data_IF_781670450664
#
_entry.id   IF_781670450664
#
_cell.length_a   1.000
_cell.length_b   1.000
_cell.length_c   1.000
_cell.angle_alpha   90.00
_cell.angle_beta   90.00
_cell.angle_gamma   90.00
#
_symmetry.space_group_name_H-M   'P 1'
#
loop_
_entity.id
_entity.type
_entity.pdbx_description
1 polymer ?
#
# COMPACT_ATOMS: atom_id res chain seq x y z
N UNK A 1 50.70 24.77 21.57
CA UNK A 1 49.93 23.35 22.16
C UNK A 1 50.58 22.74 21.24
N UNK A 2 50.91 21.56 20.94
CA UNK A 2 51.56 20.68 19.62
C UNK A 2 50.22 19.58 19.21
N UNK A 3 50.00 20.10 18.03
CA UNK A 3 48.87 19.63 17.36
C UNK A 3 48.91 18.08 17.07
N UNK A 4 49.25 16.84 18.11
CA UNK A 4 49.31 15.85 17.74
C UNK A 4 47.70 15.66 17.45
N UNK A 5 47.26 15.39 15.83
CA UNK A 5 46.28 15.01 15.88
C UNK A 5 45.68 13.59 16.30
N UNK A 6 44.58 14.01 17.06
CA UNK A 6 43.96 12.91 17.58
C UNK A 6 43.23 11.98 16.51
N UNK A 7 44.04 10.98 15.78
CA UNK A 7 43.61 10.41 14.55
C UNK A 7 43.07 8.70 15.36
N UNK A 8 41.84 8.34 14.93
CA UNK A 8 41.46 7.22 15.53
C UNK A 8 42.56 6.23 14.60
N UNK A 9 42.70 5.20 15.74
CA UNK A 9 43.26 4.23 15.41
C UNK A 9 42.29 2.93 15.37
N UNK A 10 42.21 1.94 14.07
CA UNK A 10 41.25 0.61 14.10
C UNK A 10 41.78 -0.09 14.95
N UNK A 11 41.45 -0.47 16.28
CA UNK A 11 42.24 -1.94 17.08
C UNK A 11 42.74 -3.25 16.60
N UNK A 12 42.01 -3.38 15.29
CA UNK A 12 42.10 -4.71 14.54
C UNK A 12 43.18 -4.68 13.90
N UNK A 13 42.83 -3.65 12.84
CA UNK A 13 43.57 -3.52 11.64
C UNK A 13 44.63 -2.32 12.02
N UNK A 14 44.71 -1.52 12.69
CA UNK A 14 46.13 -0.45 13.29
C UNK A 14 45.55 0.48 12.36
N UNK A 15 44.64 0.64 11.37
CA UNK A 15 44.51 1.81 10.42
C UNK A 15 44.15 3.40 11.24
N UNK A 16 44.74 4.19 10.32
CA UNK A 16 44.11 5.85 10.94
C UNK A 16 42.68 5.87 10.10
N UNK A 17 42.01 6.47 11.03
CA UNK A 17 40.78 7.32 10.58
C UNK A 17 40.18 8.35 11.21
N UNK A 18 39.26 9.30 10.95
CA UNK A 18 38.82 10.04 11.44
C UNK A 18 37.27 9.87 11.85
N UNK A 19 36.73 8.84 11.31
CA UNK A 19 35.67 7.87 11.82
C UNK A 19 35.88 6.49 12.12
N UNK A 20 35.21 6.04 12.78
CA UNK A 20 35.53 4.28 13.71
C UNK A 20 33.61 4.26 13.92
N UNK A 21 33.53 3.32 13.11
CA UNK A 21 31.81 2.93 13.13
C UNK A 21 31.96 1.62 13.82
N UNK A 22 31.42 1.15 14.80
CA UNK A 22 31.45 -0.47 15.05
C UNK A 22 30.36 -1.28 15.08
N UNK A 23 29.72 -1.91 14.57
CA UNK A 23 29.16 -2.85 14.47
C UNK A 23 28.95 -4.03 15.18
N UNK A 24 27.65 -4.74 15.76
CA UNK A 24 27.87 -6.18 16.37
C UNK A 24 26.55 -6.64 15.78
N UNK A 25 26.03 -7.65 15.22
CA UNK A 25 24.98 -7.67 14.92
C UNK A 25 25.07 -9.44 15.24
N UNK A 26 23.89 -9.96 15.43
CA UNK A 26 23.42 -11.37 15.97
C UNK A 26 22.87 -11.70 14.36
N UNK A 27 23.30 -12.79 13.46
CA UNK A 27 22.51 -13.04 12.12
C UNK A 27 22.02 -14.66 12.78
N UNK A 28 20.61 -14.43 12.23
CA UNK A 28 19.42 -15.36 12.69
C UNK A 28 19.55 -16.59 10.95
N UNK A 29 19.19 -17.59 11.05
CA UNK A 29 19.33 -18.80 9.99
C UNK A 29 17.61 -18.66 10.20
N UNK A 30 16.65 -18.40 8.83
CA UNK A 30 15.51 -19.07 8.53
C UNK A 30 15.66 -20.10 8.20
N UNK A 31 15.03 -21.64 8.30
CA UNK A 31 14.89 -22.79 7.46
C UNK A 31 13.69 -22.40 6.71
N UNK A 32 13.80 -22.85 5.37
CA UNK A 32 12.73 -22.91 4.20
C UNK A 32 12.47 -24.40 3.67
N UNK A 33 11.64 -25.33 4.28
CA UNK A 33 11.17 -26.00 3.70
C UNK A 33 10.46 -26.67 4.89
N UNK A 34 8.73 -27.48 4.11
CA UNK A 34 8.55 -28.33 3.27
C UNK A 34 6.76 -28.45 3.11
N UNK A 35 6.23 -27.42 4.23
CA UNK A 35 4.40 -27.28 3.51
C UNK A 35 4.15 -25.94 3.86
N UNK A 36 4.08 -25.57 2.74
CA UNK A 36 3.78 -23.34 2.15
C UNK A 36 2.67 -23.13 2.85
N UNK A 37 2.33 -23.25 4.32
CA UNK A 37 1.34 -22.58 4.95
C UNK A 37 1.80 -21.69 5.88
N UNK A 38 1.40 -20.00 5.40
CA UNK A 38 1.09 -19.09 6.24
C UNK A 38 2.82 -18.44 6.41
N UNK A 39 3.03 -17.39 6.22
CA UNK A 39 3.63 -16.41 6.77
C UNK A 39 2.89 -15.62 7.91
N UNK A 40 3.86 -16.83 8.80
CA UNK A 40 3.52 -15.83 10.24
C UNK A 40 3.95 -14.36 10.62
N UNK A 41 2.34 -13.43 10.49
CA UNK A 41 3.21 -12.07 10.61
C UNK A 41 3.63 -11.68 12.12
N UNK A 42 3.73 -12.90 13.30
CA UNK A 42 4.62 -12.83 14.25
C UNK A 42 6.05 -12.76 13.48
N UNK A 43 6.63 -13.95 12.20
CA UNK A 43 7.88 -13.52 11.85
C UNK A 43 8.28 -12.47 11.23
N UNK A 44 7.35 -11.63 11.01
CA UNK A 44 7.51 -10.06 10.04
C UNK A 44 7.54 -9.23 11.32
N UNK A 45 6.70 -9.71 12.43
CA UNK A 45 6.62 -8.11 13.71
C UNK A 45 8.09 -8.56 14.17
N UNK A 46 8.10 -9.45 14.59
CA UNK A 46 9.13 -10.20 14.95
C UNK A 46 11.01 -9.94 14.55
N UNK A 47 10.86 -9.86 13.46
CA UNK A 47 12.47 -9.19 12.73
C UNK A 47 12.27 -7.95 12.72
N UNK A 48 11.27 -7.17 13.22
CA UNK A 48 11.29 -5.47 13.69
C UNK A 48 11.81 -5.70 15.32
N UNK A 49 11.64 -6.65 15.86
CA UNK A 49 12.01 -6.35 17.22
C UNK A 49 13.35 -6.59 17.60
N UNK A 50 14.25 -7.91 16.79
CA UNK A 50 15.07 -8.59 17.32
C UNK A 50 16.44 -8.82 16.62
N UNK A 51 16.49 -7.49 15.51
CA UNK A 51 17.54 -7.10 15.60
C UNK A 51 18.31 -6.56 16.77
N UNK A 52 19.12 -6.64 17.91
CA UNK A 52 19.87 -6.75 18.65
C UNK A 52 21.12 -5.84 18.15
N UNK A 53 21.29 -5.08 17.70
CA UNK A 53 22.22 -4.06 16.59
C UNK A 53 23.15 -3.51 18.15
N UNK A 54 24.17 -3.84 18.44
CA UNK A 54 25.12 -2.87 18.73
C UNK A 54 26.08 -1.98 18.36
N UNK A 55 25.39 -0.90 17.82
CA UNK A 55 26.45 -0.08 17.37
C UNK A 55 27.24 1.31 18.22
N UNK A 56 28.36 1.21 17.83
CA UNK A 56 29.28 2.35 19.12
C UNK A 56 30.01 3.12 17.55
N UNK A 57 29.95 4.24 17.63
CA UNK A 57 30.54 5.68 16.53
C UNK A 57 31.39 6.83 17.18
N UNK A 58 32.39 6.52 17.02
CA UNK A 58 33.46 7.50 17.60
C UNK A 58 33.46 8.52 16.19
N UNK A 59 34.33 9.39 16.81
CA UNK A 59 34.22 10.79 15.71
C UNK A 59 35.44 11.75 16.22
N UNK A 60 36.34 12.19 15.71
CA UNK A 60 37.23 13.33 15.99
C UNK A 60 37.02 14.51 14.85
N UNK A 61 37.47 15.54 15.50
CA UNK A 61 37.35 16.78 14.40
C UNK A 61 38.14 16.65 13.31
N UNK A 62 37.66 16.65 11.69
CA UNK A 62 38.32 16.93 11.03
C UNK A 62 37.80 17.77 10.30
N UNK A 63 39.01 17.89 8.98
CA UNK A 63 38.72 19.03 8.06
C UNK A 63 38.76 18.52 6.66
N UNK A 64 38.13 18.69 5.52
CA UNK A 64 38.48 18.45 4.22
C UNK A 64 39.44 19.48 3.75
N UNK A 65 40.49 19.17 2.95
CA UNK A 65 40.66 20.44 1.93
C UNK A 65 40.58 19.73 0.58
N UNK A 66 40.30 21.27 -0.27
CA UNK A 66 40.64 21.03 -1.92
C UNK A 66 42.34 20.38 -2.17
N UNK A 67 41.66 19.50 -2.82
CA UNK A 67 42.84 19.53 -3.66
C UNK A 67 43.22 19.75 -4.70
N UNK A 68 43.27 21.11 -5.38
CA UNK A 68 43.93 21.87 -6.09
C UNK A 68 45.54 22.54 -5.88
N UNK A 69 45.89 21.73 -7.20
CA UNK A 69 47.50 22.29 -7.07
C UNK A 69 47.52 24.21 -6.98
N UNK A 70 48.24 24.37 -5.84
CA UNK A 70 48.62 25.56 -5.97
C UNK A 70 48.40 27.08 -5.04
N UNK A 71 48.42 26.95 -3.95
CA UNK A 71 48.81 28.26 -2.92
C UNK A 71 47.73 28.65 -1.75
N UNK A 72 47.00 28.16 -2.00
CA UNK A 72 46.19 28.17 -1.05
C UNK A 72 45.31 27.13 -0.24
N UNK A 73 45.32 26.21 0.48
CA UNK A 73 44.50 25.24 1.09
C UNK A 73 43.44 25.87 1.66
N UNK A 74 42.31 26.00 1.17
CA UNK A 74 41.03 25.81 1.79
C UNK A 74 40.33 24.82 2.18
N UNK A 75 40.54 24.49 3.70
CA UNK A 75 39.84 23.86 4.25
C UNK A 75 38.42 24.02 4.73
N UNK A 76 37.60 23.01 5.29
CA UNK A 76 36.35 23.28 5.72
C UNK A 76 36.41 22.51 6.63
N UNK A 77 35.70 22.72 8.19
CA UNK A 77 35.88 21.73 9.48
C UNK A 77 34.22 21.08 8.84
N UNK A 78 34.29 19.67 9.17
CA UNK A 78 33.20 19.17 9.35
C UNK A 78 32.42 18.93 10.21
N UNK A 79 31.29 19.08 10.38
CA UNK A 79 30.24 19.17 12.01
C UNK A 79 29.60 17.37 11.28
N UNK A 80 29.96 16.65 12.24
CA UNK A 80 28.74 15.14 11.89
C UNK A 80 27.59 15.02 12.89
N UNK A 81 27.60 15.93 13.94
CA UNK A 81 26.92 15.92 14.76
C UNK A 81 25.48 15.65 14.82
N UNK A 82 24.61 15.03 15.00
CA UNK A 82 23.31 15.44 14.60
C UNK A 82 22.61 14.49 12.76
N UNK A 83 23.68 14.40 12.14
CA UNK A 83 23.74 13.78 11.40
C UNK A 83 23.05 12.15 10.73
N UNK A 84 22.21 11.85 10.14
CA UNK A 84 21.74 10.34 10.08
C UNK A 84 21.97 9.93 9.13
N UNK A 85 22.63 10.60 7.83
CA UNK A 85 22.98 10.14 6.87
C UNK A 85 24.23 9.10 6.39
N UNK A 86 23.91 8.25 5.57
CA UNK A 86 25.30 7.04 5.13
C UNK A 86 26.59 7.80 5.28
N UNK A 87 27.42 7.20 5.59
CA UNK A 87 29.02 7.84 5.54
C UNK A 87 29.70 6.78 4.93
N UNK A 88 30.70 7.34 3.95
CA UNK A 88 31.52 6.42 2.97
C UNK A 88 32.62 5.93 3.81
N UNK A 89 32.33 4.64 4.63
CA UNK A 89 32.83 4.04 5.49
C UNK A 89 33.51 2.65 4.54
N UNK A 90 34.75 2.55 4.54
CA UNK A 90 35.43 1.31 4.16
C UNK A 90 35.32 0.77 5.65
N UNK A 91 34.78 -1.25 5.45
CA UNK A 91 35.31 -2.04 5.89
C UNK A 91 36.81 -2.51 6.11
N UNK A 92 37.30 -2.30 7.55
CA UNK A 92 38.56 -2.74 7.51
C UNK A 92 38.83 -3.92 8.47
N UNK A 93 37.75 -4.22 9.04
CA UNK A 93 37.62 -5.73 10.13
C UNK A 93 36.19 -6.08 10.01
N UNK A 94 36.10 -7.71 9.17
CA UNK A 94 35.00 -8.17 9.72
C UNK A 94 35.01 -9.70 10.15
N UNK A 95 34.57 -10.03 10.78
CA UNK A 95 34.71 -11.45 11.46
C UNK A 95 32.89 -11.96 11.73
N UNK A 96 33.24 -13.43 11.62
CA UNK A 96 31.72 -13.90 11.88
C UNK A 96 32.26 -14.76 12.85
N UNK A 97 31.96 -14.86 14.40
CA UNK A 97 31.92 -15.78 15.60
C UNK A 97 30.64 -17.07 15.34
N UNK A 98 30.89 -18.16 15.22
CA UNK A 98 29.58 -18.91 15.33
C UNK A 98 29.38 -19.06 16.33
N UNK A 99 28.29 -19.09 16.93
CA UNK A 99 27.53 -19.56 18.33
C UNK A 99 27.22 -21.23 18.42
N UNK A 100 27.72 -21.94 19.34
CA UNK A 100 28.01 -23.12 19.14
C UNK A 100 26.64 -23.34 19.42
N UNK A 101 25.93 -24.64 18.45
CA UNK A 101 24.98 -24.95 18.31
C UNK A 101 24.39 -25.59 19.22
N UNK A 102 23.36 -25.93 20.67
CA UNK A 102 23.25 -26.36 21.12
C UNK A 102 21.82 -27.47 20.75
N UNK A 103 21.46 -28.91 21.60
CA UNK A 103 20.80 -29.53 21.25
C UNK A 103 19.52 -28.96 20.85
N UNK A 104 18.71 -28.40 21.53
CA UNK A 104 17.73 -27.20 21.51
C UNK A 104 17.36 -26.56 20.20
N UNK A 105 18.98 -26.12 19.72
CA UNK A 105 18.62 -25.34 18.41
C UNK A 105 18.82 -26.42 17.29
N UNK A 106 18.89 -27.68 16.90
CA UNK A 106 18.15 -28.61 16.34
C UNK A 106 16.91 -28.62 16.53
N UNK A 107 16.23 -28.31 17.21
CA UNK A 107 14.54 -29.11 17.78
C UNK A 107 14.03 -27.32 17.29
N UNK A 108 14.76 -26.57 17.63
CA UNK A 108 14.36 -25.46 17.10
C UNK A 108 14.35 -24.97 15.43
N UNK A 109 15.01 -25.32 15.02
CA UNK A 109 15.17 -25.55 13.34
C UNK A 109 13.91 -26.43 12.60
N UNK A 110 13.79 -27.69 13.41
CA UNK A 110 12.57 -28.86 13.17
C UNK A 110 11.53 -27.81 13.17
N UNK A 111 11.45 -26.79 14.05
CA UNK A 111 9.57 -26.52 14.20
C UNK A 111 9.66 -25.00 13.81
N UNK A 112 10.73 -24.49 12.69
CA UNK A 112 10.69 -23.33 11.90
C UNK A 112 10.92 -22.26 12.68
N UNK A 113 11.71 -22.29 13.80
CA UNK A 113 12.36 -21.04 14.41
C UNK A 113 12.92 -20.17 14.20
N UNK A 114 13.34 -18.98 13.99
CA UNK A 114 14.80 -18.38 14.17
C UNK A 114 15.89 -18.80 15.18
N UNK A 115 16.78 -19.41 14.58
CA UNK A 115 17.90 -19.39 15.88
C UNK A 115 19.32 -19.00 15.01
N UNK A 116 19.78 -18.23 15.97
CA UNK A 116 20.65 -17.46 15.97
C UNK A 116 22.21 -18.16 15.65
N UNK A 117 22.71 -17.82 14.29
CA UNK A 117 23.69 -18.86 13.85
C UNK A 117 25.43 -17.89 13.94
N UNK A 118 25.44 -16.92 14.26
CA UNK A 118 26.53 -16.36 14.88
C UNK A 118 26.63 -15.18 14.97
N UNK A 119 27.10 -14.74 15.85
CA UNK A 119 27.44 -13.22 16.11
C UNK A 119 28.83 -11.99 14.85
N UNK A 120 28.53 -11.23 13.96
CA UNK A 120 29.21 -11.01 13.03
C UNK A 120 29.65 -9.38 13.75
N UNK A 121 30.68 -9.49 13.87
CA UNK A 121 31.64 -7.99 13.92
C UNK A 121 32.10 -7.37 13.46
N UNK A 122 31.66 -6.33 12.97
CA UNK A 122 32.07 -5.19 11.96
C UNK A 122 32.49 -4.11 12.15
N UNK A 123 33.67 -3.95 11.39
CA UNK A 123 34.32 -2.25 11.95
C UNK A 123 34.71 -1.59 11.04
N UNK A 124 34.40 -0.46 10.42
CA UNK A 124 34.06 0.50 9.06
C UNK A 124 34.73 1.85 9.50
N UNK A 125 35.63 2.49 8.52
CA UNK A 125 36.56 3.59 8.86
C UNK A 125 36.34 4.86 8.02
N UNK A 126 36.15 5.48 8.07
CA UNK A 126 36.56 6.72 7.29
C UNK A 126 38.18 6.75 7.35
N UNK A 127 38.89 6.70 6.40
CA UNK A 127 40.44 6.62 6.43
C UNK A 127 41.07 8.03 5.96
N UNK A 128 42.28 8.29 6.68
CA UNK A 128 42.83 9.66 5.93
C UNK A 128 43.05 9.26 4.36
N UNK A 129 43.19 10.78 3.96
CA UNK A 129 43.44 11.61 2.44
C UNK A 129 42.53 10.03 1.39
N UNK A 130 41.29 10.10 2.40
CA UNK A 130 40.08 9.82 0.96
C UNK A 130 39.70 10.24 0.59
N UNK A 131 39.39 10.62 -1.42
CA UNK A 131 38.44 11.50 -1.81
C UNK A 131 36.73 11.56 -1.57
N UNK A 132 36.94 12.42 -0.59
CA UNK A 132 35.28 12.65 -0.59
C UNK A 132 34.37 14.03 -0.60
N UNK A 133 33.47 13.89 -1.28
CA UNK A 133 32.48 15.45 -1.33
C UNK A 133 31.63 15.53 -0.21
N UNK A 134 31.59 16.10 0.10
CA UNK A 134 30.65 16.94 1.37
C UNK A 134 29.36 17.43 0.39
N UNK A 135 28.21 17.41 0.86
CA UNK A 135 27.47 18.19 0.79
C UNK A 135 26.38 18.65 1.65
N UNK A 136 26.01 19.73 2.16
CA UNK A 136 25.46 20.44 3.34
C UNK A 136 25.07 21.85 3.36
N UNK A 137 25.14 22.80 4.38
CA UNK A 137 24.91 23.93 4.80
C UNK A 137 26.37 24.34 5.08
N UNK A 138 26.93 25.48 4.24
CA UNK A 138 28.40 25.91 5.15
C UNK A 138 27.12 27.53 5.90
N UNK A 139 28.15 26.95 6.94
CA UNK A 139 27.91 28.18 8.29
C UNK A 139 29.54 28.46 8.29
N UNK A 140 29.99 30.13 8.63
CA UNK A 140 30.96 30.40 9.65
C UNK A 140 30.99 30.52 10.20
N UNK A 141 31.70 30.03 11.53
CA UNK A 141 31.74 30.22 13.11
C UNK A 141 33.77 31.00 13.22
N UNK A 142 33.78 32.12 13.98
CA UNK A 142 34.56 32.78 13.68
C UNK A 142 35.74 32.75 12.84
N UNK A 143 35.34 33.12 11.56
CA UNK A 143 35.80 32.91 10.36
C UNK A 143 36.59 31.34 10.07
N UNK A 144 36.20 30.87 10.55
CA UNK A 144 36.12 29.45 9.56
C UNK A 144 34.95 28.46 9.28
N UNK A 145 34.91 28.08 7.79
CA UNK A 145 33.71 27.57 7.68
C UNK A 145 33.71 26.25 7.73
N UNK A 146 32.63 25.81 8.06
CA UNK A 146 31.93 25.05 8.62
C UNK A 146 31.22 24.01 8.03
N UNK A 147 30.64 22.90 8.26
CA UNK A 147 29.75 22.20 7.13
C UNK A 147 28.73 21.41 7.91
N UNK A 148 27.83 21.61 7.77
CA UNK A 148 26.79 20.46 8.43
C UNK A 148 25.57 19.99 7.32
N UNK A 149 25.45 18.94 7.81
CA UNK A 149 24.65 17.97 7.00
C UNK A 149 23.16 18.52 6.99
N UNK A 150 22.44 18.83 6.30
CA UNK A 150 20.90 19.11 5.62
C UNK A 150 19.96 17.78 5.18
N UNK A 151 18.43 18.36 5.58
CA UNK A 151 17.65 17.12 5.85
C UNK A 151 17.05 16.78 4.23
N UNK A 152 17.05 17.85 3.85
CA UNK A 152 16.32 17.71 2.23
C UNK A 152 17.31 17.35 1.59
N UNK A 153 18.76 16.71 1.51
CA UNK A 153 19.45 15.85 0.83
C UNK A 153 19.90 14.57 1.68
N UNK A 154 19.68 13.63 0.39
CA UNK A 154 20.17 12.35 1.17
C UNK A 154 21.38 11.44 1.41
N UNK A 155 22.49 12.73 0.54
CA UNK A 155 23.94 12.27 1.35
C UNK A 155 24.84 13.74 1.87
N UNK A 156 25.31 13.60 3.43
CA UNK A 156 26.18 14.62 3.63
C UNK A 156 27.73 14.29 3.45
N UNK A 157 28.14 13.11 3.08
CA UNK A 157 29.83 12.84 2.82
C UNK A 157 29.44 11.75 1.51
N UNK A 158 30.06 11.36 0.86
CA UNK A 158 30.13 10.61 -0.31
C UNK A 158 31.27 10.65 -1.35
N UNK A 159 31.67 9.22 -1.61
CA UNK A 159 32.87 8.99 -2.94
C UNK A 159 32.36 9.60 -4.11
N UNK A 160 30.96 10.11 -4.01
CA UNK A 160 30.48 10.41 -5.50
C UNK A 160 31.20 12.06 -5.49
N UNK A 161 31.23 12.04 -7.03
CA UNK A 161 31.90 13.25 -7.50
C UNK A 161 29.92 14.00 -7.55
N UNK A 162 29.96 15.75 -7.32
CA UNK A 162 28.88 16.23 -7.37
C UNK A 162 28.04 15.93 -8.92
N UNK A 163 28.75 15.78 -9.76
CA UNK A 163 28.16 15.78 -11.27
C UNK A 163 27.33 14.22 -11.19
N UNK A 164 28.09 13.42 -10.19
CA UNK A 164 27.80 11.68 -10.90
C UNK A 164 26.33 11.94 -9.18
N UNK A 165 26.23 12.68 -8.29
CA UNK A 165 25.12 13.03 -7.36
C UNK A 165 24.13 13.86 -8.27
N UNK A 166 23.91 14.12 -9.12
CA UNK A 166 23.12 15.23 -9.91
C UNK A 166 22.37 13.90 -11.07
N UNK A 167 23.00 13.40 -11.59
CA UNK A 167 22.94 12.64 -12.59
C UNK A 167 22.12 11.47 -11.62
N UNK A 168 22.10 11.13 -10.57
CA UNK A 168 22.14 10.11 -9.35
C UNK A 168 20.51 10.82 -9.03
N UNK A 169 19.94 11.69 -8.90
CA UNK A 169 19.45 12.16 -8.34
C UNK A 169 17.88 12.32 -9.04
N UNK A 170 18.21 13.06 -10.20
CA UNK A 170 17.88 13.30 -11.10
C UNK A 170 17.11 12.12 -11.82
N UNK A 171 17.67 11.09 -11.95
CA UNK A 171 16.95 9.70 -12.71
C UNK A 171 16.44 9.16 -11.52
N UNK A 172 16.68 9.17 -10.29
CA UNK A 172 15.43 8.51 -9.48
C UNK A 172 14.52 8.84 -9.59
N UNK A 173 14.41 10.70 -9.56
CA UNK A 173 13.33 11.37 -9.43
C UNK A 173 12.62 10.82 -10.94
N UNK A 174 12.86 10.90 -11.80
CA UNK A 174 12.62 10.53 -13.14
C UNK A 174 12.04 9.59 -13.34
N UNK A 175 12.49 8.02 -12.29
CA UNK A 175 12.06 7.15 -12.57
C UNK A 175 10.80 6.85 -11.64
N UNK A 176 10.86 7.37 -10.49
CA UNK A 176 9.47 7.25 -9.67
C UNK A 176 8.18 8.00 -9.98
N UNK A 177 8.70 9.42 -10.85
CA UNK A 177 7.62 9.81 -11.80
C UNK A 177 7.30 8.67 -12.74
N UNK A 178 7.79 8.49 -13.62
CA UNK A 178 7.53 7.71 -14.77
C UNK A 178 6.64 6.01 -14.28
N UNK A 179 7.35 5.37 -13.37
CA UNK A 179 6.42 4.45 -12.47
C UNK A 179 4.97 4.76 -12.22
N UNK A 180 5.11 6.12 -11.52
CA UNK A 180 3.86 6.33 -11.23
C UNK A 180 2.50 6.42 -12.02
N UNK A 181 2.83 7.38 -13.28
CA UNK A 181 2.36 7.43 -14.51
C UNK A 181 1.89 6.29 -15.00
N UNK A 182 2.56 5.22 -15.12
CA UNK A 182 2.74 4.06 -15.67
C UNK A 182 1.83 2.90 -15.15
N UNK A 183 1.69 2.93 -13.36
CA UNK A 183 0.37 2.48 -12.71
C UNK A 183 -0.53 2.98 -12.64
N UNK A 184 -1.11 4.64 -12.49
CA UNK A 184 -1.84 5.26 -12.47
C UNK A 184 -2.98 5.02 -14.05
N UNK A 185 -2.08 5.00 -15.10
CA UNK A 185 -3.23 4.62 -16.67
C UNK A 185 -3.17 2.92 -16.96
N UNK A 186 -2.58 2.01 -15.73
CA UNK A 186 -2.95 0.75 -16.11
C UNK A 186 -4.19 0.58 -14.55
N UNK A 187 -4.28 1.61 -14.00
CA UNK A 187 -5.70 1.62 -13.09
C UNK A 187 -6.65 1.97 -13.54
N UNK A 188 -6.69 3.28 -14.54
CA UNK A 188 -7.49 3.97 -14.95
C UNK A 188 -8.02 2.85 -16.48
N UNK A 189 -7.17 2.45 -17.36
CA UNK A 189 -7.62 1.27 -17.88
C UNK A 189 -8.54 0.29 -17.52
N UNK A 190 -7.81 -0.75 -16.52
CA UNK A 190 -8.93 -1.34 -15.67
C UNK A 190 -10.18 -0.76 -15.18
N UNK A 191 -10.09 0.62 -14.63
CA UNK A 191 -11.73 0.99 -14.12
C UNK A 191 -12.22 0.90 -15.08
N UNK A 192 -12.10 1.86 -16.33
CA UNK A 192 -12.59 2.16 -17.45
C UNK A 192 -13.13 0.71 -18.36
N UNK A 193 -12.44 -0.73 -18.39
CA UNK A 193 -12.86 -1.81 -18.60
C UNK A 193 -14.19 -2.41 -17.95
N UNK A 194 -13.58 -2.19 -16.71
CA UNK A 194 -14.50 -2.69 -15.80
C UNK A 194 -16.37 -1.93 -15.47
N UNK A 195 -16.72 -0.70 -16.20
CA UNK A 195 -17.43 0.28 -16.04
C UNK A 195 -17.81 -0.20 -17.39
N UNK A 196 -17.23 -0.37 -18.84
CA UNK A 196 -17.55 -0.40 -19.75
C UNK A 196 -18.20 -2.12 -20.01
N UNK A 197 -17.51 -2.57 -19.47
CA UNK A 197 -18.16 -4.32 -19.29
C UNK A 197 -19.15 -4.36 -18.56
N UNK A 198 -19.53 -3.45 -17.72
CA UNK A 198 -20.89 -3.84 -16.75
C UNK A 198 -21.92 -3.40 -17.38
N UNK A 199 -21.64 -1.95 -18.04
CA UNK A 199 -22.69 -1.77 -18.83
C UNK A 199 -23.23 -1.99 -19.60
N UNK A 200 -22.29 -3.12 -21.06
CA UNK A 200 -22.87 -3.90 -21.92
C UNK A 200 -23.52 -4.71 -20.98
N UNK A 201 -23.37 -5.71 -19.96
CA UNK A 201 -24.23 -6.50 -19.32
C UNK A 201 -25.05 -5.83 -18.91
N UNK A 202 -25.33 -4.72 -18.33
CA UNK A 202 -26.94 -4.14 -18.29
C UNK A 202 -27.63 -3.87 -19.37
N UNK A 203 -27.17 -3.59 -20.28
CA UNK A 203 -27.82 -3.21 -21.86
C UNK A 203 -28.48 -4.33 -22.18
N UNK A 204 -27.45 -5.21 -21.96
CA UNK A 204 -28.04 -6.91 -22.51
C UNK A 204 -29.21 -7.38 -21.86
N UNK A 205 -29.47 -6.93 -20.79
CA UNK A 205 -30.57 -7.55 -19.90
C UNK A 205 -31.54 -6.79 -19.85
N UNK A 206 -31.46 -5.17 -20.25
CA UNK A 206 -32.57 -4.77 -20.62
C UNK A 206 -33.09 -5.16 -22.18
N UNK A 207 -32.21 -5.38 -22.82
CA UNK A 207 -32.77 -5.66 -23.74
C UNK A 207 -33.65 -6.93 -24.35
N UNK A 208 -33.37 -7.97 -23.18
CA UNK A 208 -33.66 -9.26 -22.84
C UNK A 208 -35.29 -9.28 -22.60
N UNK A 209 -35.72 -8.13 -21.60
CA UNK A 209 -36.58 -8.01 -20.86
C UNK A 209 -37.69 -7.41 -21.59
N UNK A 210 -37.11 -6.41 -22.81
CA UNK A 210 -38.15 -6.23 -23.43
C UNK A 210 -38.74 -6.88 -24.60
N UNK A 211 -37.65 -7.72 -25.32
CA UNK A 211 -38.52 -9.18 -26.03
C UNK A 211 -38.94 -9.93 -25.28
N UNK A 212 -38.75 -10.04 -24.05
CA UNK A 212 -39.83 -10.95 -23.07
C UNK A 212 -41.03 -10.13 -23.31
N UNK A 213 -41.15 -8.97 -22.90
CA UNK A 213 -42.49 -8.66 -22.97
C UNK A 213 -43.34 -8.06 -23.75
N UNK A 214 -42.82 -7.88 -24.77
CA UNK A 214 -43.25 -7.77 -26.58
C UNK A 214 -43.68 -9.40 -26.83
N UNK A 215 -43.20 -10.55 -26.64
CA UNK A 215 -43.30 -11.59 -26.88
C UNK A 215 -44.87 -11.99 -25.95
N UNK A 216 -45.17 -11.77 -24.52
CA UNK A 216 -46.15 -11.28 -23.73
C UNK A 216 -47.39 -10.97 -24.25
N UNK A 217 -47.30 -9.78 -24.81
CA UNK A 217 -48.24 -8.97 -25.50
C UNK A 217 -48.61 -9.64 -27.14
N UNK A 218 -47.90 -10.17 -27.96
CA UNK A 218 -48.81 -10.79 -29.22
C UNK A 218 -49.31 -12.42 -28.67
N UNK A 219 -49.06 -13.23 -27.46
CA UNK A 219 -49.38 -14.09 -27.29
C UNK A 219 -50.62 -14.12 -26.69
N UNK A 220 -51.22 -12.83 -26.35
CA UNK A 220 -52.72 -12.21 -25.74
C UNK A 220 -53.10 -11.66 -26.54
N UNK A 221 -52.74 -11.14 -27.39
CA UNK A 221 -54.10 -10.45 -28.92
C UNK A 221 -54.39 -11.99 -29.78
N UNK A 222 -53.11 -13.22 -30.05
CA UNK A 222 -54.10 -14.35 -30.52
C UNK A 222 -55.46 -15.57 -29.45
N UNK A 223 -55.67 -14.59 -28.17
CA UNK A 223 -55.84 -16.28 -27.54
C UNK A 223 -57.16 -15.18 -26.75
N UNK A 224 -58.20 -13.79 -27.11
CA UNK A 224 -59.02 -13.24 -26.87
C UNK A 224 -60.48 -13.31 -27.59
N UNK A 225 -60.60 -14.51 -28.57
CA UNK A 225 -62.14 -14.97 -28.16
C UNK A 225 -62.82 -15.28 -26.93
N UNK A 226 -63.45 -14.55 -26.18
CA UNK A 226 -64.28 -15.11 -25.29
C UNK A 226 -63.54 -14.95 -23.45
N UNK A 227 -63.28 -14.40 -23.22
CA UNK A 227 -63.82 -13.40 -21.95
C UNK A 227 -63.20 -11.99 -22.02
N UNK A 228 -64.25 -11.16 -20.81
CA UNK A 228 -63.89 -9.74 -20.94
C UNK A 228 -62.91 -9.82 -19.64
N UNK A 229 -61.56 -8.77 -19.92
CA UNK A 229 -61.25 -7.59 -19.16
C UNK A 229 -59.90 -6.96 -20.10
N UNK A 230 -60.66 -5.88 -20.01
CA UNK A 230 -59.80 -4.28 -20.14
C UNK A 230 -58.47 -3.81 -19.57
N UNK A 231 -57.65 -4.07 -20.19
CA UNK A 231 -56.97 -2.75 -20.28
C UNK A 231 -55.68 -2.69 -18.88
N UNK A 232 -54.72 -3.19 -19.77
CA UNK A 232 -52.97 -2.29 -19.00
C UNK A 232 -52.88 -0.90 -19.58
N UNK A 233 -53.69 -0.31 -19.32
CA UNK A 233 -53.11 1.35 -19.05
C UNK A 233 -52.61 1.87 -18.02
N UNK A 234 -51.75 2.06 -17.89
CA UNK A 234 -50.25 2.84 -17.59
C UNK A 234 -48.97 2.61 -17.82
N UNK A 235 -48.10 3.19 -18.38
CA UNK A 235 -46.96 2.93 -18.81
C UNK A 235 -46.37 4.43 -18.85
N UNK A 236 -47.03 5.66 -18.00
CA UNK A 236 -46.77 6.61 -17.84
C UNK A 236 -45.42 6.44 -16.70
N UNK A 237 -44.79 7.71 -16.42
CA UNK A 237 -43.86 8.68 -16.29
C UNK A 237 -43.96 8.33 -14.58
N UNK A 238 -43.95 7.56 -13.73
CA UNK A 238 -45.07 6.93 -12.32
C UNK A 238 -44.07 7.63 -11.44
N UNK A 239 -44.34 8.72 -10.42
CA UNK A 239 -43.74 9.05 -9.83
C UNK A 239 -43.11 8.36 -8.52
N UNK A 240 -41.68 7.59 -7.91
CA UNK A 240 -41.49 7.12 -7.09
C UNK A 240 -42.04 6.49 -6.18
N UNK A 241 -42.98 7.48 -5.42
CA UNK A 241 -43.57 7.48 -3.80
C UNK A 241 -45.25 6.62 -4.34
N UNK A 242 -45.26 6.40 -5.50
CA UNK A 242 -46.41 5.24 -6.32
C UNK A 242 -46.31 4.14 -6.65
N UNK A 243 -45.30 3.61 -6.54
CA UNK A 243 -44.67 2.53 -7.45
C UNK A 243 -45.05 1.14 -6.84
N UNK A 244 -45.28 0.41 -7.22
CA UNK A 244 -45.63 -1.07 -6.59
C UNK A 244 -44.18 -1.04 -5.79
N UNK A 245 -44.45 -1.80 -4.50
CA UNK A 245 -43.25 -2.06 -3.78
C UNK A 245 -42.61 -3.46 -3.96
N UNK A 246 -42.83 -4.18 -5.27
CA UNK A 246 -42.22 -5.72 -5.39
C UNK A 246 -42.01 -5.31 -6.83
N UNK A 247 -42.22 -4.98 -7.26
CA UNK A 247 -41.94 -4.52 -8.84
C UNK A 247 -40.81 -3.83 -9.33
N UNK A 248 -41.39 -2.23 -8.57
CA UNK A 248 -41.00 -0.91 -8.64
C UNK A 248 -41.14 -0.24 -10.09
N UNK A 249 -41.90 -0.86 -10.86
CA UNK A 249 -42.51 -0.30 -12.43
C UNK A 249 -43.51 -0.37 -12.67
N UNK A 250 -44.43 -0.27 -11.90
CA UNK A 250 -45.73 0.26 -11.84
C UNK A 250 -46.83 0.93 -10.89
N UNK A 251 -47.73 1.78 -11.07
CA UNK A 251 -48.21 2.05 -10.03
C UNK A 251 -48.97 1.18 -9.58
N UNK A 252 -49.23 1.14 -7.50
CA UNK A 252 -49.73 1.02 -6.91
C UNK A 252 -51.40 1.48 -7.27
N UNK A 253 -52.14 -0.37 -7.34
CA UNK A 253 -53.67 -0.25 -7.77
C UNK A 253 -54.56 -1.47 -6.64
N UNK A 254 -53.79 -1.96 -6.06
CA UNK A 254 -54.56 -2.92 -5.36
C UNK A 254 -54.09 -3.06 -3.86
N UNK A 255 -54.80 -3.24 -3.15
CA UNK A 255 -55.30 -3.09 -1.79
C UNK A 255 -55.51 -4.53 -1.57
N UNK A 256 -55.17 -4.74 -0.05
CA UNK A 256 -55.13 -6.30 0.37
C UNK A 256 -56.17 -6.32 1.52
N UNK A 257 -57.18 -6.99 1.29
CA UNK A 257 -58.20 -7.43 2.21
C UNK A 257 -57.68 -8.64 3.47
N UNK A 258 -58.21 -8.11 4.61
CA UNK A 258 -58.49 -7.50 5.66
C UNK A 258 -57.76 -6.39 5.80
N UNK A 259 -56.24 -6.30 5.77
CA UNK A 259 -55.33 -5.40 5.93
C UNK A 259 -55.48 -3.63 5.47
N UNK A 260 -56.10 -3.44 3.94
CA UNK A 260 -56.59 -2.31 3.54
C UNK A 260 -54.95 -1.50 2.73
N UNK A 261 -54.00 -2.43 2.58
CA UNK A 261 -52.78 -1.48 2.21
C UNK A 261 -52.44 -1.82 0.71
N UNK A 262 -52.57 -0.46 0.38
CA UNK A 262 -52.38 -0.09 -1.07
C UNK A 262 -51.09 -0.04 -1.55
N UNK A 263 -50.23 -1.12 -1.62
CA UNK A 263 -48.81 -1.58 -1.72
C UNK A 263 -48.25 -2.20 -3.39
N UNK A 264 -49.21 -2.80 -3.59
CA UNK A 264 -48.65 -3.69 -5.23
C UNK A 264 -49.26 -3.36 -6.70
N UNK A 265 -48.86 -3.62 -7.57
CA UNK A 265 -50.21 -2.92 -9.11
C UNK A 265 -50.65 -4.42 -9.12
N UNK A 266 -51.71 -4.50 -9.96
CA UNK A 266 -52.41 -5.69 -10.38
C UNK A 266 -52.02 -6.62 -10.32
N UNK A 267 -50.72 -7.15 -11.51
CA UNK A 267 -50.46 -8.60 -11.38
C UNK A 267 -49.67 -8.82 -10.36
N UNK A 268 -48.88 -7.91 -9.52
CA UNK A 268 -48.16 -8.26 -8.55
C UNK A 268 -48.74 -9.08 -7.24
N UNK A 269 -49.87 -8.35 -7.13
CA UNK A 269 -51.45 -8.56 -5.63
C UNK A 269 -51.99 -9.88 -6.54
N UNK A 270 -52.06 -10.34 -7.38
CA UNK A 270 -52.70 -11.86 -7.84
C UNK A 270 -50.96 -12.98 -7.80
N UNK A 271 -49.86 -12.40 -8.10
CA UNK A 271 -49.07 -13.22 -7.73
C UNK A 271 -49.11 -13.76 -5.99
N UNK A 272 -49.12 -12.76 -5.33
CA UNK A 272 -49.14 -13.36 -3.91
C UNK A 272 -50.76 -13.64 -3.76
N UNK A 273 -51.62 -13.36 -3.74
CA UNK A 273 -53.02 -14.23 -3.99
C UNK A 273 -52.41 -15.75 -4.15
N UNK A 274 -51.97 -15.84 -5.27
CA UNK A 274 -51.62 -17.63 -5.38
C UNK A 274 -50.46 -18.32 -5.05
N UNK A 275 -49.91 -17.25 -3.58
CA UNK A 275 -48.71 -18.33 -2.92
C UNK A 275 -49.62 -19.03 -1.60
N UNK A 276 -48.74 -20.21 -1.40
CA UNK A 276 -49.19 -20.91 -0.27
C UNK A 276 -49.80 -20.34 1.13
N UNK A 277 -48.66 -18.94 0.93
CA UNK A 277 -49.32 -18.49 2.92
C UNK A 277 -49.25 -16.96 2.15
N UNK A 278 -50.15 -16.35 1.61
CA UNK A 278 -50.47 -15.28 1.10
C UNK A 278 -50.70 -14.15 2.14
N UNK A 279 -49.09 -12.89 2.07
CA UNK A 279 -49.43 -12.15 3.38
C UNK A 279 -48.81 -10.69 3.02
N UNK A 280 -48.98 -9.52 3.30
CA UNK A 280 -49.31 -8.39 3.09
C UNK A 280 -47.63 -7.97 3.35
N UNK A 281 -46.78 -7.15 1.77
CA UNK A 281 -45.51 -7.33 1.98
C UNK A 281 -45.13 -5.73 3.25
N UNK A 282 -46.04 -4.95 3.60
CA UNK A 282 -46.13 -4.29 4.61
C UNK A 282 -46.20 -4.38 5.79
N UNK A 283 -47.27 -4.56 6.22
CA UNK A 283 -48.03 -5.33 7.45
C UNK A 283 -47.64 -6.67 7.97
N UNK A 284 -47.17 -8.12 6.96
CA UNK A 284 -47.15 -9.23 7.02
C UNK A 284 -48.41 -9.80 7.20
N UNK A 285 -49.69 -9.24 7.74
CA UNK A 285 -50.89 -10.04 7.74
C UNK A 285 -51.75 -10.71 6.84
N UNK A 286 -51.82 -11.65 6.80
CA UNK A 286 -52.40 -12.89 6.33
C UNK A 286 -53.60 -12.26 5.13
N UNK A 287 -53.27 -12.51 3.43
CA UNK A 287 -54.37 -11.75 3.15
C UNK A 287 -55.51 -12.89 2.00
N UNK A 288 -56.80 -12.55 2.53
CA UNK A 288 -57.70 -13.09 2.10
C UNK A 288 -57.78 -13.43 0.43
N UNK A 289 -57.72 -11.57 0.13
CA UNK A 289 -57.89 -11.17 -1.68
C UNK A 289 -57.56 -10.23 -1.57
N UNK A 290 -57.28 -9.03 -2.97
CA UNK A 290 -57.32 -8.15 -3.27
C UNK A 290 -58.33 -7.46 -4.41
N UNK A 291 -58.21 -5.66 -3.43
CA UNK A 291 -59.23 -5.27 -4.27
C UNK A 291 -58.48 -4.19 -5.60
N UNK A 292 -58.90 -3.77 -6.72
CA UNK A 292 -58.22 -3.17 -7.69
C UNK A 292 -59.28 -1.53 -7.22
N UNK A 293 -58.19 -0.57 -7.24
CA UNK A 293 -58.88 0.67 -6.72
C UNK A 293 -58.36 1.45 -8.13
N UNK A 294 -59.36 2.30 -8.38
CA UNK A 294 -59.52 3.19 -9.44
C UNK A 294 -59.15 4.44 -9.14
N UNK A 295 -58.11 5.34 -9.24
CA UNK A 295 -58.47 6.66 -9.00
C UNK A 295 -59.66 7.14 -9.52
N UNK A 296 -60.55 8.07 -9.00
CA UNK A 296 -61.28 9.23 -9.21
C UNK A 296 -60.83 10.12 -10.32
#
# INVERSE_FOLDING_TARGET
KSLWPDVLVSRHSGDKAVVIHRSQKCIYNEWRWFFGWYPDLRAVLARAWKEQESTSMRTVPFVLVEDRQQSQCDFVVVELDGSKHPLPLTTVYQKMQPISASPYTFLQALFGHEYPVGLLEEEKILPLGMDVTAVGICSSRNGVPEIKSCKDLPYFLSEMTKDQMVVELSSRTKVLLWSGIVIGSVSIGILGYAIVRNWTKWKQWREQRRAQQQSHGDDVASSNAESEVPTDEDMGDVPDGQLCVICLMRRRRSAFIPCGHLVCCQRCALSIERDLAPKCPVCRQTVRGSVRIYDS
#
